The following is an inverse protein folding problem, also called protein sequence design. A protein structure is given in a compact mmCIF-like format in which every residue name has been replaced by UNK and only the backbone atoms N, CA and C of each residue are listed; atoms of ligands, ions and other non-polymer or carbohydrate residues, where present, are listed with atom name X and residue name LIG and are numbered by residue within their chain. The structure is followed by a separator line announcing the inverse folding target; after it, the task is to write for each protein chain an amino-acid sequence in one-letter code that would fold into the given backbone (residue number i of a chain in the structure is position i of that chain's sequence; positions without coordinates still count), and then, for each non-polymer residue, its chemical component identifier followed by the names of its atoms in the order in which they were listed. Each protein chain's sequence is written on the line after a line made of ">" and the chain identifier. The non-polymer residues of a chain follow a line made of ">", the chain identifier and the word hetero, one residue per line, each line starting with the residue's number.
data_IF_200067210490
#
_entry.id   IF_200067210490
#
_cell.length_a   1.000
_cell.length_b   1.000
_cell.length_c   1.000
_cell.angle_alpha   90.00
_cell.angle_beta   90.00
_cell.angle_gamma   90.00
#
_symmetry.space_group_name_H-M   'P 1'
#
loop_
_entity.id
_entity.type
_entity.pdbx_description
1 polymer ?
#
# COMPACT_ATOMS: atom_id res chain seq x y z
N UNK A 1 53.68 32.27 54.86
CA UNK A 1 52.81 30.94 53.89
C UNK A 1 51.51 31.51 54.03
N UNK A 2 50.95 32.20 52.95
CA UNK A 2 49.72 32.24 52.26
C UNK A 2 49.01 31.41 52.21
N UNK A 3 47.70 30.90 52.19
CA UNK A 3 47.07 29.24 52.01
C UNK A 3 46.35 29.88 50.70
N UNK A 4 46.07 28.85 50.04
CA UNK A 4 45.61 29.30 48.69
C UNK A 4 44.35 29.13 48.84
N UNK A 5 43.51 29.87 48.55
CA UNK A 5 42.01 30.16 48.33
C UNK A 5 41.19 28.98 47.45
N UNK A 6 40.81 28.23 48.00
CA UNK A 6 40.63 26.90 47.13
C UNK A 6 38.67 27.58 46.50
N UNK A 7 38.59 27.45 45.28
CA UNK A 7 37.61 27.87 44.15
C UNK A 7 36.33 26.85 44.64
N UNK A 8 35.50 27.48 45.52
CA UNK A 8 34.13 26.44 45.91
C UNK A 8 33.05 27.08 44.54
N UNK A 9 33.10 26.08 43.58
CA UNK A 9 32.14 26.14 42.68
C UNK A 9 30.77 26.22 43.52
N UNK A 10 29.87 27.00 43.18
CA UNK A 10 29.00 26.82 44.10
C UNK A 10 27.70 26.19 43.40
N UNK A 11 27.32 24.58 44.30
CA UNK A 11 26.13 23.92 43.79
C UNK A 11 24.94 24.83 43.32
N UNK A 12 24.80 25.90 43.15
CA UNK A 12 23.77 26.22 42.47
C UNK A 12 23.83 26.23 41.07
N UNK A 13 24.78 26.50 40.31
CA UNK A 13 25.29 26.63 38.99
C UNK A 13 25.36 24.74 38.25
N UNK A 14 25.72 23.85 39.41
CA UNK A 14 25.69 22.46 38.92
C UNK A 14 24.28 21.72 38.51
N UNK A 15 22.94 22.22 39.48
CA UNK A 15 21.58 21.34 39.27
C UNK A 15 21.39 21.89 37.56
N UNK A 16 21.38 22.92 36.92
CA UNK A 16 20.74 23.18 35.65
C UNK A 16 21.25 22.98 34.75
N UNK A 17 22.72 22.48 34.57
CA UNK A 17 23.58 22.11 33.75
C UNK A 17 22.97 20.16 33.50
N UNK A 18 22.93 20.00 34.71
CA UNK A 18 22.31 17.70 34.85
C UNK A 18 21.14 17.99 34.64
N UNK A 19 20.47 18.92 34.84
CA UNK A 19 19.02 18.97 34.18
C UNK A 19 18.64 19.15 33.29
N UNK A 20 19.73 20.07 32.12
CA UNK A 20 19.62 20.35 31.48
C UNK A 20 20.64 18.81 30.23
N UNK A 21 21.20 18.75 30.75
CA UNK A 21 21.97 17.16 30.53
C UNK A 21 21.03 15.67 30.35
N UNK A 22 20.20 15.87 31.48
CA UNK A 22 19.22 14.96 31.61
C UNK A 22 17.66 14.76 30.52
N UNK A 23 17.39 16.21 30.60
CA UNK A 23 16.65 16.34 29.37
C UNK A 23 16.71 15.86 28.06
N UNK A 24 18.05 16.44 27.67
CA UNK A 24 18.70 16.16 26.18
C UNK A 24 19.19 14.87 26.17
N UNK A 25 19.40 13.84 26.94
CA UNK A 25 19.56 12.31 27.05
C UNK A 25 18.49 11.43 27.28
N UNK A 26 17.32 12.14 27.50
CA UNK A 26 16.06 11.59 27.50
C UNK A 26 15.15 11.73 26.54
N UNK A 27 15.45 13.04 26.01
CA UNK A 27 14.45 13.42 24.38
C UNK A 27 15.63 12.79 23.05
N UNK A 28 16.94 12.54 23.39
CA UNK A 28 17.94 12.00 22.54
C UNK A 28 17.19 10.36 22.52
N UNK A 29 17.12 9.50 23.98
CA UNK A 29 16.61 8.00 24.17
C UNK A 29 15.18 8.13 23.21
N UNK A 30 14.16 9.45 23.13
CA UNK A 30 13.12 8.87 23.29
C UNK A 30 12.98 9.21 21.65
N UNK A 31 13.71 10.04 20.55
CA UNK A 31 13.64 10.28 19.43
C UNK A 31 14.54 8.97 18.95
N UNK A 32 15.84 8.36 19.60
CA UNK A 32 15.59 6.99 18.86
C UNK A 32 14.73 6.13 19.46
N UNK A 33 14.07 5.88 20.30
CA UNK A 33 13.23 4.87 20.28
C UNK A 33 11.66 4.70 19.77
N UNK A 34 11.28 5.76 18.38
CA UNK A 34 10.69 6.36 17.82
C UNK A 34 10.56 5.71 16.29
N UNK A 35 10.20 4.70 16.44
CA UNK A 35 10.28 4.01 14.95
C UNK A 35 10.08 4.93 14.10
N UNK A 36 11.48 4.84 13.22
CA UNK A 36 11.37 5.99 11.77
C UNK A 36 10.32 5.12 10.65
N UNK A 37 9.33 5.80 10.74
CA UNK A 37 7.95 5.86 9.48
C UNK A 37 9.03 5.74 8.21
N UNK A 38 8.85 4.94 7.32
CA UNK A 38 9.12 4.92 5.94
C UNK A 38 8.66 5.42 5.10
N UNK A 39 9.18 6.64 4.28
CA UNK A 39 9.05 7.29 3.07
C UNK A 39 7.89 7.15 2.60
N UNK A 40 7.32 5.77 2.17
CA UNK A 40 6.40 4.48 1.43
C UNK A 40 5.58 4.59 1.99
N UNK A 41 5.57 4.51 3.49
CA UNK A 41 3.84 4.73 3.90
C UNK A 41 3.89 6.20 4.67
N UNK A 42 4.40 7.21 4.85
CA UNK A 42 4.26 8.62 4.63
C UNK A 42 3.38 8.85 3.08
N UNK A 43 3.84 8.47 1.82
CA UNK A 43 3.62 9.00 0.94
C UNK A 43 1.91 7.80 0.98
N UNK A 44 1.88 6.87 1.27
CA UNK A 44 0.58 6.50 1.45
C UNK A 44 -0.75 6.69 2.56
N UNK A 45 -0.09 7.13 3.80
CA UNK A 45 -0.72 7.99 4.57
C UNK A 45 -1.49 9.25 3.85
N UNK A 46 -0.83 10.46 3.10
CA UNK A 46 -0.96 11.44 2.28
C UNK A 46 -1.91 10.89 1.47
N UNK A 47 -1.82 10.29 0.47
CA UNK A 47 -2.90 9.57 0.02
C UNK A 47 -3.98 9.25 0.55
N UNK A 48 -3.96 8.17 1.32
CA UNK A 48 -5.20 7.77 2.31
C UNK A 48 -5.76 8.59 2.76
N UNK A 49 -5.25 9.53 3.69
CA UNK A 49 -5.86 10.97 4.06
C UNK A 49 -6.89 11.68 3.21
N UNK A 50 -6.15 11.75 1.61
CA UNK A 50 -6.73 12.54 0.66
C UNK A 50 -8.24 11.78 0.29
N UNK A 51 -8.00 10.75 0.12
CA UNK A 51 -9.06 9.77 -0.11
C UNK A 51 -10.23 9.45 0.37
N UNK A 52 -10.05 9.53 2.07
CA UNK A 52 -10.62 9.29 3.30
C UNK A 52 -11.30 10.75 3.30
N UNK A 53 -10.92 11.96 3.04
CA UNK A 53 -11.77 13.21 3.51
C UNK A 53 -12.82 13.74 2.33
N UNK A 54 -13.10 12.77 1.52
CA UNK A 54 -14.22 12.77 0.78
C UNK A 54 -14.74 11.62 0.05
N UNK A 55 -14.34 10.41 0.98
CA UNK A 55 -15.52 8.72 0.55
C UNK A 55 -15.22 8.29 1.90
N UNK A 56 -16.30 7.49 2.00
CA UNK A 56 -16.68 6.52 2.62
C UNK A 56 -15.81 5.57 2.64
N UNK A 57 -15.01 4.87 3.63
CA UNK A 57 -14.13 3.62 3.26
C UNK A 57 -15.33 2.62 4.25
N UNK A 58 -16.17 2.63 5.07
CA UNK A 58 -16.75 1.79 5.75
C UNK A 58 -16.01 1.74 7.10
N UNK A 59 -16.43 0.81 8.22
CA UNK A 59 -16.58 1.00 9.57
C UNK A 59 -15.41 -0.25 9.67
N UNK A 60 -14.90 -0.83 8.80
CA UNK A 60 -13.61 -1.63 9.31
C UNK A 60 -12.34 -0.51 9.24
N UNK A 61 -11.45 -1.43 9.91
CA UNK A 61 -10.25 -0.93 9.87
C UNK A 61 -9.86 -1.48 8.40
N UNK A 62 -8.26 -1.06 7.86
CA UNK A 62 -8.02 -0.96 6.75
C UNK A 62 -6.27 -0.92 7.37
N UNK A 63 -5.93 -2.59 6.61
CA UNK A 63 -4.01 -2.38 7.04
C UNK A 63 -3.46 -2.27 5.22
N UNK A 64 -2.36 -1.92 5.56
CA UNK A 64 -1.32 -1.51 4.29
C UNK A 64 0.15 -1.78 4.61
N UNK A 65 0.51 -3.01 3.92
CA UNK A 65 1.73 -3.22 3.73
C UNK A 65 2.14 -2.81 2.80
N UNK A 66 4.05 -3.08 2.30
CA UNK A 66 4.62 -2.38 1.19
C UNK A 66 5.66 -3.62 1.19
N UNK A 67 5.66 -4.33 0.48
CA UNK A 67 6.32 -5.84 0.02
C UNK A 67 7.31 -5.73 -1.60
N UNK A 68 8.05 -6.71 -1.20
CA UNK A 68 9.10 -6.78 -2.42
C UNK A 68 9.02 -7.59 -3.81
N UNK A 69 7.32 -8.03 -3.28
CA UNK A 69 6.65 -8.93 -4.44
C UNK A 69 7.71 -10.21 -4.25
N UNK A 70 7.02 -11.23 -5.58
CA UNK A 70 7.66 -12.35 -5.33
C UNK A 70 9.66 -12.54 -6.13
N UNK A 71 9.60 -11.44 -6.53
CA UNK A 71 10.90 -11.58 -7.01
C UNK A 71 12.31 -11.38 -5.58
N UNK A 72 11.66 -11.05 -4.67
CA UNK A 72 12.96 -11.23 -3.67
C UNK A 72 12.87 -12.66 -3.24
N UNK A 73 11.69 -13.53 -3.07
CA UNK A 73 11.88 -14.67 -2.69
C UNK A 73 12.94 -15.29 -3.43
N UNK A 74 12.39 -15.48 -4.68
CA UNK A 74 13.23 -15.98 -6.52
C UNK A 74 14.65 -15.55 -6.35
N UNK A 75 14.83 -14.03 -6.08
CA UNK A 75 16.54 -13.90 -6.26
C UNK A 75 16.85 -14.68 -4.68
N UNK A 76 16.79 -14.74 -3.66
CA UNK A 76 16.78 -14.95 -2.56
C UNK A 76 17.34 -16.76 -2.54
N UNK A 77 16.44 -17.38 -3.16
CA UNK A 77 16.46 -18.98 -3.85
C UNK A 77 17.68 -18.91 -4.42
N UNK A 78 17.64 -18.19 -5.28
CA UNK A 78 19.06 -17.99 -6.97
C UNK A 78 20.07 -17.86 -6.34
N UNK A 79 20.23 -17.21 -4.85
CA UNK A 79 21.45 -16.79 -4.66
C UNK A 79 21.95 -17.99 -3.10
N UNK A 80 21.39 -18.65 -2.89
CA UNK A 80 21.40 -19.76 -2.06
C UNK A 80 21.14 -19.15 -0.56
N UNK A 81 20.30 -17.96 -0.43
CA UNK A 81 20.14 -17.56 1.00
C UNK A 81 19.10 -18.58 1.68
N UNK A 82 18.15 -18.63 1.80
CA UNK A 82 16.95 -19.07 2.22
C UNK A 82 16.20 -20.10 1.07
N UNK A 83 15.48 -20.90 1.45
CA UNK A 83 14.17 -21.89 0.74
C UNK A 83 13.19 -20.77 0.98
N UNK A 84 12.30 -20.48 -0.06
CA UNK A 84 10.85 -19.62 0.11
C UNK A 84 10.33 -19.93 1.01
N UNK A 85 10.17 -21.95 1.29
CA UNK A 85 9.01 -22.29 2.40
C UNK A 85 9.71 -22.03 3.91
N UNK A 86 11.14 -21.66 4.11
CA UNK A 86 11.46 -21.38 5.14
C UNK A 86 12.06 -19.49 5.55
N UNK A 87 12.06 -18.89 4.42
CA UNK A 87 12.22 -17.35 4.63
C UNK A 87 11.14 -16.83 5.14
N UNK A 88 11.87 -15.64 6.40
CA UNK A 88 11.10 -15.13 6.80
C UNK A 88 11.48 -13.74 6.32
N UNK A 89 10.42 -13.60 5.19
CA UNK A 89 11.19 -11.97 3.85
C UNK A 89 10.24 -10.91 5.19
N UNK A 90 10.00 -11.02 5.98
CA UNK A 90 9.48 -9.31 6.61
C UNK A 90 10.38 -8.91 7.32
N UNK A 91 11.19 -10.25 8.24
CA UNK A 91 12.23 -10.09 8.75
C UNK A 91 13.70 -9.39 8.07
N UNK A 92 13.39 -10.19 6.73
CA UNK A 92 14.89 -10.27 6.51
C UNK A 92 14.44 -9.53 4.71
N UNK A 93 13.89 -8.49 4.43
CA UNK A 93 13.21 -7.55 3.76
C UNK A 93 13.14 -6.62 3.90
N UNK A 94 13.09 -5.78 5.56
CA UNK A 94 12.63 -4.78 6.15
C UNK A 94 13.43 -4.11 6.24
N UNK A 95 13.06 -3.19 5.19
CA UNK A 95 14.26 -1.80 4.49
C UNK A 95 14.28 -0.97 6.17
N UNK A 96 14.19 -0.89 7.48
CA UNK A 96 14.76 -0.20 8.32
C UNK A 96 16.00 -1.32 9.08
N UNK A 97 16.07 -2.41 8.86
CA UNK A 97 16.92 -3.11 9.28
C UNK A 97 18.29 -3.11 8.73
N UNK A 98 19.89 -3.02 9.40
CA UNK A 98 20.97 -3.39 8.70
C UNK A 98 20.57 -4.73 7.79
N UNK A 99 20.48 -4.56 6.85
CA UNK A 99 21.16 -6.24 6.05
C UNK A 99 22.10 -6.26 6.23
N UNK A 100 22.31 -7.54 5.83
CA UNK A 100 23.96 -8.21 5.64
C UNK A 100 23.53 -7.92 4.07
N UNK A 101 25.00 -7.79 3.42
CA UNK A 101 25.27 -7.27 2.40
C UNK A 101 24.41 -7.55 1.01
N UNK A 102 24.29 -9.15 0.86
CA UNK A 102 23.54 -9.83 -0.30
C UNK A 102 21.75 -9.98 -0.03
N UNK A 103 21.50 -9.49 1.14
CA UNK A 103 20.09 -8.62 1.13
C UNK A 103 19.93 -7.80 0.78
N UNK A 104 20.81 -6.32 1.27
CA UNK A 104 20.34 -5.34 0.46
C UNK A 104 20.83 -5.45 -0.84
N UNK A 105 21.32 -6.05 -1.61
CA UNK A 105 21.23 -5.81 -2.87
C UNK A 105 20.39 -6.48 -3.70
N UNK A 106 19.42 -7.81 -2.82
CA UNK A 106 18.11 -8.88 -3.11
C UNK A 106 17.19 -7.57 -3.21
N UNK A 107 16.93 -7.17 -2.06
CA UNK A 107 15.62 -5.82 -1.49
C UNK A 107 16.01 -4.60 -2.63
N UNK A 108 17.47 -4.11 -3.33
CA UNK A 108 17.59 -3.27 -4.32
C UNK A 108 17.09 -3.81 -5.42
N UNK A 109 17.39 -4.84 -5.91
CA UNK A 109 16.79 -5.73 -7.16
C UNK A 109 15.30 -5.61 -7.24
N UNK A 110 14.91 -6.51 -6.59
CA UNK A 110 13.73 -6.69 -6.27
C UNK A 110 12.81 -5.10 -5.98
N UNK A 111 13.37 -4.17 -5.73
CA UNK A 111 12.61 -2.87 -5.67
C UNK A 111 12.69 -2.32 -7.36
N UNK A 112 13.82 -3.00 -8.16
CA UNK A 112 13.80 -2.33 -8.99
C UNK A 112 13.17 -3.11 -10.24
N UNK A 113 12.97 -4.87 -9.95
CA UNK A 113 12.27 -5.56 -10.88
C UNK A 113 11.33 -6.11 -10.63
N UNK A 114 10.48 -5.79 -8.98
CA UNK A 114 9.18 -6.20 -9.04
C UNK A 114 8.73 -5.44 -9.82
N UNK A 115 6.80 -6.24 -9.88
CA UNK A 115 6.12 -6.24 -10.52
C UNK A 115 5.33 -4.70 -10.24
N UNK A 116 4.64 -4.08 -10.78
CA UNK A 116 3.71 -2.82 -10.32
C UNK A 116 2.75 -3.24 -10.03
N UNK A 117 2.29 -3.70 -8.85
CA UNK A 117 1.14 -4.20 -8.60
C UNK A 117 0.52 -3.72 -6.83
N UNK A 118 -0.74 -4.14 -6.96
CA UNK A 118 -1.32 -4.09 -5.42
C UNK A 118 -2.10 -5.62 -5.52
N UNK A 119 -2.38 -5.68 -4.04
CA UNK A 119 -3.74 -6.59 -3.77
C UNK A 119 -3.96 -6.26 -2.95
N UNK A 120 -5.46 -7.04 -2.70
CA UNK A 120 -6.04 -6.87 -1.46
C UNK A 120 -6.45 -8.48 -0.64
N UNK A 121 -6.29 -8.45 0.20
CA UNK A 121 -6.72 -9.77 1.23
C UNK A 121 -7.85 -9.88 1.90
N UNK A 122 -8.32 -11.02 1.93
CA UNK A 122 -10.23 -11.00 2.96
C UNK A 122 -10.17 -10.56 3.86
N UNK A 123 -8.80 -10.34 4.49
CA UNK A 123 -8.67 -9.86 6.20
C UNK A 123 -8.93 -8.07 6.31
N UNK A 124 -8.68 -7.85 4.91
CA UNK A 124 -9.11 -6.29 4.61
C UNK A 124 -7.12 -5.85 4.65
N UNK A 125 -6.19 -6.49 4.36
CA UNK A 125 -4.92 -5.97 3.78
C UNK A 125 -4.81 -5.84 2.82
N UNK A 126 -4.40 -4.47 2.53
CA UNK A 126 -3.84 -3.89 0.92
C UNK A 126 -2.26 -4.16 0.89
N UNK A 127 -1.41 -4.89 -0.01
CA UNK A 127 -0.12 -5.18 -0.20
C UNK A 127 -0.30 -4.41 -1.64
N UNK A 128 0.86 -3.28 -1.31
CA UNK A 128 1.71 -2.47 -2.18
C UNK A 128 2.86 -2.70 -2.72
N UNK A 129 3.30 -3.33 -3.67
CA UNK A 129 4.67 -3.47 -4.41
C UNK A 129 5.65 -2.16 -4.17
N UNK A 130 6.86 -2.64 -3.66
CA UNK A 130 7.38 -1.57 -3.61
C UNK A 130 7.85 -1.21 -4.83
N UNK A 131 8.02 -1.68 -5.97
CA UNK A 131 7.90 -1.54 -7.27
C UNK A 131 6.89 -0.45 -7.92
N UNK A 132 5.84 -0.55 -7.62
CA UNK A 132 4.79 0.53 -7.36
C UNK A 132 5.31 2.10 -7.29
N UNK A 133 6.04 2.23 -6.12
CA UNK A 133 6.19 3.58 -5.21
C UNK A 133 7.50 3.67 -6.58
N UNK A 134 8.39 2.99 -7.19
CA UNK A 134 9.43 3.23 -7.78
C UNK A 134 8.89 3.61 -8.94
N UNK A 135 8.11 2.86 -9.96
CA UNK A 135 7.81 3.14 -11.04
C UNK A 135 7.16 4.44 -11.46
N UNK A 136 5.87 4.49 -10.29
CA UNK A 136 4.91 6.37 -10.27
C UNK A 136 5.81 7.33 -9.53
N UNK A 137 6.83 6.72 -9.14
CA UNK A 137 7.59 7.93 -8.26
C UNK A 137 6.76 9.05 -7.63
N UNK A 138 6.54 10.38 -8.42
CA UNK A 138 6.46 11.35 -8.14
C UNK A 138 4.66 11.51 -8.62
N UNK A 139 4.41 10.60 -9.23
CA UNK A 139 2.91 10.54 -9.53
C UNK A 139 1.99 10.11 -8.58
N UNK A 140 1.78 10.77 -7.97
CA UNK A 140 1.17 10.24 -6.35
C UNK A 140 -0.09 9.76 -6.87
N UNK A 141 -0.96 10.55 -8.00
CA UNK A 141 -2.05 10.31 -8.25
C UNK A 141 -2.55 9.00 -9.06
N UNK A 142 -1.20 8.32 -9.34
CA UNK A 142 -1.36 7.23 -10.02
C UNK A 142 -1.38 6.11 -8.80
N UNK A 143 -0.38 6.56 -8.00
CA UNK A 143 -0.75 5.31 -6.47
C UNK A 143 -2.10 5.28 -5.51
N UNK A 144 -2.39 6.63 -5.73
CA UNK A 144 -3.53 7.04 -5.23
C UNK A 144 -4.73 6.24 -6.37
N UNK A 145 -4.92 5.81 -7.37
CA UNK A 145 -5.77 5.47 -8.00
C UNK A 145 -6.00 3.77 -7.87
N UNK A 146 -4.36 3.13 -7.60
CA UNK A 146 -4.13 1.51 -7.35
C UNK A 146 -4.73 1.57 -5.70
N UNK A 147 -4.65 2.48 -5.07
CA UNK A 147 -5.24 2.38 -3.61
C UNK A 147 -6.78 2.50 -3.59
N UNK A 148 -6.82 3.12 -4.11
CA UNK A 148 -8.40 3.19 -4.52
C UNK A 148 -9.58 1.72 -5.03
N UNK A 149 -8.28 1.48 -6.07
CA UNK A 149 -8.93 0.23 -6.64
C UNK A 149 -8.71 -0.72 -5.81
N UNK A 150 -8.11 -1.11 -4.72
CA UNK A 150 -7.81 -2.36 -3.98
C UNK A 150 -9.13 -2.11 -2.91
N UNK A 151 -9.22 -0.62 -2.54
CA UNK A 151 -10.44 -0.30 -1.82
C UNK A 151 -11.45 -0.55 -1.90
N UNK A 152 -11.91 -0.67 -3.54
CA UNK A 152 -12.67 -0.87 -4.22
C UNK A 152 -13.25 -2.09 -4.00
N UNK A 153 -12.01 -3.32 -4.05
CA UNK A 153 -12.66 -4.63 -3.90
C UNK A 153 -12.82 -4.65 -2.43
N UNK A 154 -12.27 -4.37 -1.30
CA UNK A 154 -12.86 -4.44 -0.15
C UNK A 154 -14.09 -3.62 0.04
N UNK A 155 -14.26 -2.58 -0.20
CA UNK A 155 -15.80 -2.24 0.06
C UNK A 155 -17.22 -3.02 -0.78
N UNK A 156 -16.56 -3.39 -1.98
CA UNK A 156 -17.32 -4.06 -2.68
C UNK A 156 -17.53 -6.21 -2.11
N UNK A 157 -16.61 -6.29 -1.15
CA UNK A 157 -16.27 -7.17 -0.76
C UNK A 157 -15.89 -8.69 -1.56
N UNK A 158 -15.53 -7.95 -2.54
CA UNK A 158 -15.29 -9.38 -4.46
C UNK A 158 -14.19 -10.28 -3.68
N UNK A 159 -13.58 -10.37 -2.77
CA UNK A 159 -13.02 -12.16 -2.75
C UNK A 159 -14.11 -12.76 -1.56
N UNK A 160 -14.49 -12.14 -0.98
CA UNK A 160 -15.93 -13.04 -0.21
C UNK A 160 -16.90 -13.46 -1.51
N UNK A 161 -17.25 -12.65 -2.12
CA UNK A 161 -18.15 -13.21 -2.83
C UNK A 161 -17.80 -13.79 -4.01
N UNK A 162 -16.16 -13.62 -4.44
CA UNK A 162 -15.48 -14.48 -5.46
C UNK A 162 -15.53 -16.26 -5.20
N UNK A 163 -15.63 -15.84 -3.56
CA UNK A 163 -15.12 -17.23 -2.71
C UNK A 163 -16.60 -17.94 -2.64
N UNK A 164 -17.79 -17.29 -1.92
CA UNK A 164 -19.16 -17.14 -1.80
C UNK A 164 -19.95 -18.16 -3.16
N UNK A 165 -19.42 -17.53 -4.79
CA UNK A 165 -20.08 -17.81 -5.74
C UNK A 165 -19.22 -19.22 -6.28
N UNK A 166 -18.25 -19.23 -5.93
CA UNK A 166 -17.24 -20.77 -6.34
C UNK A 166 -18.25 -21.52 -5.61
N UNK A 167 -18.22 -21.85 -4.53
CA UNK A 167 -18.44 -22.71 -3.77
C UNK A 167 -20.08 -22.79 -3.34
N UNK A 168 -21.07 -21.87 -3.48
CA UNK A 168 -22.16 -22.08 -4.13
C UNK A 168 -23.05 -21.92 -5.11
N UNK A 169 -22.85 -21.24 -6.10
CA UNK A 169 -23.53 -20.88 -7.04
C UNK A 169 -22.88 -21.48 -8.49
N UNK A 170 -22.15 -21.61 -8.57
CA UNK A 170 -21.51 -23.01 -9.54
C UNK A 170 -21.41 -24.25 -9.19
N UNK A 171 -21.37 -24.67 -7.90
CA UNK A 171 -21.22 -26.00 -7.55
C UNK A 171 -22.17 -27.05 -8.50
N UNK A 172 -23.60 -26.53 -8.61
CA UNK A 172 -24.40 -27.22 -9.78
C UNK A 172 -23.76 -27.14 -10.86
N UNK A 173 -22.74 -26.78 -11.18
CA UNK A 173 -22.49 -26.74 -13.02
C UNK A 173 -21.34 -27.60 -13.23
N UNK A 174 -21.60 -28.33 -14.20
CA UNK A 174 -20.04 -29.31 -14.93
C UNK A 174 -18.50 -28.83 -14.36
N UNK A 175 -18.10 -29.30 -13.68
CA UNK A 175 -16.76 -29.10 -13.25
C UNK A 175 -16.11 -28.64 -14.63
N UNK A 176 -15.92 -28.86 -15.61
CA UNK A 176 -15.05 -28.20 -17.18
C UNK A 176 -15.74 -26.81 -17.17
N UNK A 177 -16.68 -26.29 -16.81
CA UNK A 177 -16.98 -24.71 -17.23
C UNK A 177 -16.55 -24.21 -15.69
N UNK A 178 -16.60 -24.41 -14.85
CA UNK A 178 -16.08 -23.78 -13.35
C UNK A 178 -15.41 -22.93 -13.35
N UNK A 179 -13.88 -22.99 -13.52
CA UNK A 179 -12.79 -21.70 -14.08
C UNK A 179 -13.30 -20.85 -14.82
N UNK A 180 -13.71 -21.16 -15.97
CA UNK A 180 -14.14 -20.54 -16.92
C UNK A 180 -15.30 -19.29 -16.07
N UNK A 181 -16.07 -19.67 -15.34
CA UNK A 181 -17.06 -19.02 -14.57
C UNK A 181 -16.55 -17.87 -13.72
N UNK A 182 -15.68 -18.60 -13.40
CA UNK A 182 -14.78 -18.14 -11.99
C UNK A 182 -14.21 -16.75 -12.88
N UNK A 183 -13.36 -16.99 -13.56
CA UNK A 183 -12.67 -15.86 -14.00
C UNK A 183 -13.38 -14.96 -14.72
N UNK A 184 -14.49 -15.28 -15.53
CA UNK A 184 -15.40 -14.09 -15.98
C UNK A 184 -15.78 -13.57 -14.54
N UNK A 185 -16.19 -14.76 -13.29
CA UNK A 185 -16.95 -13.21 -12.23
C UNK A 185 -15.61 -12.23 -12.00
N UNK A 186 -14.78 -12.63 -11.76
CA UNK A 186 -13.33 -12.40 -11.11
C UNK A 186 -13.01 -10.78 -12.45
N UNK A 187 -13.31 -10.99 -13.31
CA UNK A 187 -12.91 -10.06 -14.78
C UNK A 187 -13.74 -8.89 -14.65
N UNK A 188 -15.22 -9.16 -14.10
CA UNK A 188 -16.24 -8.44 -13.89
C UNK A 188 -15.95 -7.15 -12.31
N UNK A 189 -15.60 -7.78 -11.20
CA UNK A 189 -15.36 -7.28 -10.49
C UNK A 189 -14.13 -6.43 -10.66
N UNK A 190 -13.39 -6.52 -11.12
CA UNK A 190 -12.20 -5.55 -12.15
C UNK A 190 -12.59 -4.57 -12.74
N UNK A 191 -13.58 -4.57 -13.49
CA UNK A 191 -13.77 -3.49 -14.04
C UNK A 191 -15.27 -2.99 -13.28
N UNK A 192 -15.48 -3.19 -12.17
CA UNK A 192 -16.11 -2.48 -11.10
C UNK A 192 -15.40 -1.82 -10.42
N UNK A 193 -14.26 -2.60 -9.96
CA UNK A 193 -13.30 -1.85 -9.16
C UNK A 193 -12.63 -0.60 -9.80
N UNK A 194 -12.12 -0.89 -11.10
CA UNK A 194 -11.46 0.48 -11.78
C UNK A 194 -12.70 1.61 -12.21
N UNK A 195 -14.26 1.46 -11.66
CA UNK A 195 -15.10 2.38 -11.79
C UNK A 195 -15.29 3.16 -10.76
N UNK A 196 -14.90 2.36 -9.83
CA UNK A 196 -14.94 2.71 -8.62
C UNK A 196 -14.12 3.75 -7.71
N UNK A 197 -12.46 2.96 -8.20
CA UNK A 197 -11.54 3.72 -7.98
C UNK A 197 -11.74 4.89 -8.78
N UNK A 198 -11.84 5.55 -10.18
CA UNK A 198 -12.38 6.57 -11.24
C UNK A 198 -13.30 7.30 -10.22
N UNK A 199 -14.40 7.31 -9.57
CA UNK A 199 -15.07 8.05 -8.59
C UNK A 199 -14.78 8.55 -7.55
N UNK A 200 -13.79 7.43 -6.86
CA UNK A 200 -13.18 7.56 -5.65
C UNK A 200 -12.42 8.75 -5.58
N UNK A 201 -11.55 9.01 -6.98
CA UNK A 201 -10.52 10.09 -7.33
C UNK A 201 -10.93 11.09 -7.61
N UNK A 202 -12.17 10.79 -8.46
CA UNK A 202 -13.02 12.24 -8.69
C UNK A 202 -13.39 13.14 -6.76
N UNK A 203 -14.13 12.11 -6.25
CA UNK A 203 -14.69 12.89 -5.22
C UNK A 203 -13.57 13.49 -4.32
N UNK A 204 -12.29 12.97 -4.42
CA UNK A 204 -10.94 13.07 -3.59
C UNK A 204 -10.16 14.38 -4.09
N UNK A 205 -11.10 15.04 -5.43
CA UNK A 205 -10.65 16.25 -6.08
C UNK A 205 -9.20 15.78 -7.04
N UNK A 206 -8.95 14.54 -7.53
CA UNK A 206 -7.80 14.49 -8.39
C UNK A 206 -8.96 15.05 -9.75
N UNK A 207 -8.13 15.71 -10.56
CA UNK A 207 -8.47 16.15 -11.96
C UNK A 207 -7.89 14.83 -12.72
N UNK A 208 -8.92 15.00 -14.18
CA UNK A 208 -8.72 14.15 -15.62
C UNK A 208 -8.19 12.81 -14.93
N UNK A 209 -7.99 12.29 -16.27
CA UNK A 209 -8.18 10.78 -16.70
C UNK A 209 -7.21 9.67 -15.32
N UNK A 210 -6.68 10.02 -14.27
CA UNK A 210 -5.54 9.97 -13.42
C UNK A 210 -6.06 8.21 -13.71
N UNK A 211 -6.91 7.78 -13.45
CA UNK A 211 -7.20 6.12 -13.59
C UNK A 211 -6.68 5.28 -14.94
N UNK A 212 -7.26 6.12 -15.90
CA UNK A 212 -6.80 5.81 -17.18
C UNK A 212 -5.30 6.02 -17.36
N UNK A 213 -4.96 6.72 -17.25
CA UNK A 213 -3.17 7.18 -17.14
C UNK A 213 -2.53 6.62 -16.51
N UNK A 214 -2.51 6.11 -14.83
CA UNK A 214 -1.93 5.17 -14.69
C UNK A 214 -2.35 3.74 -14.88
N UNK A 215 -3.20 3.06 -15.60
CA UNK A 215 -3.66 1.67 -16.16
C UNK A 215 -2.86 1.70 -17.45
N UNK A 216 -2.80 2.96 -18.27
CA UNK A 216 -1.82 3.00 -19.54
C UNK A 216 -0.15 2.83 -19.30
N UNK A 217 0.26 3.43 -18.16
CA UNK A 217 1.48 3.21 -17.79
C UNK A 217 1.48 2.06 -17.31
N UNK A 218 0.95 1.39 -16.50
CA UNK A 218 1.03 0.25 -16.00
C UNK A 218 1.29 -0.60 -17.30
N UNK A 219 0.56 -0.75 -18.18
CA UNK A 219 0.20 -1.75 -19.15
C UNK A 219 1.77 -1.55 -20.47
N UNK A 220 2.44 -0.46 -20.54
CA UNK A 220 3.12 0.07 -21.22
C UNK A 220 4.48 -0.23 -20.63
N UNK A 221 4.56 -0.84 -18.89
CA UNK A 221 5.80 -0.92 -18.33
C UNK A 221 5.43 -2.37 -17.66
N UNK A 222 4.87 -3.15 -18.07
CA UNK A 222 4.11 -4.75 -17.58
C UNK A 222 4.54 -5.57 -18.82
N UNK A 223 4.59 -4.90 -19.96
CA UNK A 223 4.89 -6.00 -21.41
C UNK A 223 3.67 -6.90 -21.47
N UNK A 224 2.63 -7.04 -20.64
CA UNK A 224 1.25 -8.18 -21.05
C UNK A 224 0.94 -7.36 -21.82
N UNK A 225 0.26 -8.66 -22.75
CA UNK A 225 -0.82 -8.34 -23.63
C UNK A 225 -1.77 -7.90 -23.42
N UNK A 226 -2.33 -6.93 -24.35
CA UNK A 226 -3.49 -6.20 -24.24
C UNK A 226 -4.90 -6.85 -24.38
N UNK A 227 -4.88 -8.31 -25.02
CA UNK A 227 -6.34 -8.98 -25.13
C UNK A 227 -6.94 -9.81 -23.94
N UNK A 228 -7.83 -9.76 -23.51
CA UNK A 228 -8.60 -10.88 -22.14
C UNK A 228 -8.34 -12.03 -22.65
N UNK A 229 -7.40 -13.15 -21.60
CA UNK A 229 -7.18 -14.28 -21.78
C UNK A 229 -8.41 -14.75 -21.10
N UNK A 230 -9.45 -15.93 -21.62
CA UNK A 230 -10.12 -16.71 -21.34
C UNK A 230 -10.17 -17.33 -19.98
N UNK A 231 -9.19 -17.71 -19.63
CA UNK A 231 -8.24 -17.85 -18.24
C UNK A 231 -7.41 -16.99 -17.19
N UNK A 232 -7.50 -15.76 -17.56
CA UNK A 232 -7.58 -14.52 -16.93
C UNK A 232 -8.08 -14.15 -15.91
N UNK A 233 -8.04 -14.10 -14.43
CA UNK A 233 -8.66 -13.37 -13.40
C UNK A 233 -8.82 -12.00 -13.49
N UNK A 234 -7.85 -11.31 -14.27
CA UNK A 234 -8.11 -9.97 -14.69
C UNK A 234 -8.52 -9.76 -16.34
N UNK A 235 -9.33 -8.89 -16.57
CA UNK A 235 -9.44 -8.75 -17.97
C UNK A 235 -7.89 -8.12 -18.77
N UNK A 236 -8.14 -8.29 -19.92
CA UNK A 236 -6.74 -7.61 -20.67
C UNK A 236 -6.67 -5.86 -20.63
N UNK A 237 -5.33 -5.40 -20.90
CA UNK A 237 -5.35 -3.66 -20.51
C UNK A 237 -6.48 -3.57 -21.13
N UNK A 238 -6.19 -3.61 -23.05
CA UNK A 238 -7.18 -3.12 -24.09
C UNK A 238 -8.86 -3.19 -23.61
N UNK A 239 -9.78 -4.14 -22.71
CA UNK A 239 -10.47 -3.97 -22.20
C UNK A 239 -10.87 -3.46 -20.77
N UNK A 240 -9.91 -2.95 -20.19
CA UNK A 240 -10.25 -2.09 -19.01
C UNK A 240 -9.87 -0.87 -19.34
N UNK A 241 -8.93 -0.55 -20.56
CA UNK A 241 -8.96 1.09 -20.51
C UNK A 241 -9.89 1.60 -21.37
N UNK A 242 -10.66 0.52 -22.11
CA UNK A 242 -12.02 1.11 -23.10
C UNK A 242 -12.88 0.99 -22.14
N UNK A 243 -12.85 0.46 -21.06
CA UNK A 243 -13.96 0.97 -19.91
C UNK A 243 -13.60 1.76 -19.19
N UNK A 244 -12.83 1.96 -18.99
CA UNK A 244 -12.50 3.31 -18.22
C UNK A 244 -13.08 4.34 -19.33
N UNK A 245 -12.24 4.74 -20.32
CA UNK A 245 -12.54 5.15 -21.04
C UNK A 245 -13.67 6.12 -21.26
N UNK A 246 -14.59 4.60 -21.82
CA UNK A 246 -16.40 5.44 -22.05
C UNK A 246 -16.93 5.64 -20.27
N UNK A 247 -15.97 5.09 -19.36
CA UNK A 247 -16.70 5.72 -18.00
C UNK A 247 -16.30 7.18 -18.03
N UNK A 248 -14.75 7.58 -18.06
CA UNK A 248 -14.66 9.09 -18.40
C UNK A 248 -15.62 9.67 -19.18
N UNK A 249 -15.48 9.79 -20.55
CA UNK A 249 -16.31 10.12 -21.37
C UNK A 249 -18.06 10.39 -20.77
N UNK A 250 -18.75 9.31 -20.09
CA UNK A 250 -19.86 9.07 -19.71
C UNK A 250 -19.80 10.49 -18.50
N UNK A 251 -18.86 10.33 -17.85
CA UNK A 251 -18.98 10.92 -16.47
C UNK A 251 -18.00 12.50 -16.64
N UNK A 252 -17.81 13.15 -18.48
CA UNK A 252 -17.13 14.26 -18.01
C UNK A 252 -18.14 15.15 -17.75
N UNK A 253 -17.61 16.01 -16.92
CA UNK A 253 -17.80 17.53 -16.39
C UNK A 253 -18.40 17.38 -15.03
N UNK A 254 -19.57 16.28 -14.61
CA UNK A 254 -20.07 15.82 -13.68
C UNK A 254 -19.40 15.83 -12.77
N UNK A 255 -19.68 16.54 -11.35
CA UNK A 255 -19.50 16.67 -10.32
C UNK A 255 -20.30 15.61 -9.36
N UNK A 256 -19.44 14.69 -9.31
CA UNK A 256 -19.64 13.68 -7.58
C UNK A 256 -20.06 14.49 -6.57
N UNK A 257 -21.10 14.20 -5.86
CA UNK A 257 -21.08 14.43 -4.51
C UNK A 257 -19.91 13.79 -3.62
N UNK A 258 -19.28 14.82 -2.88
CA UNK A 258 -18.34 14.35 -1.96
C UNK A 258 -19.22 13.65 -0.61
N UNK A 259 -18.98 12.46 -0.48
CA UNK A 259 -19.29 11.74 1.03
C UNK A 259 -18.55 12.34 2.40
N UNK A 260 -19.23 13.49 3.45
CA UNK A 260 -18.35 13.69 4.73
C UNK A 260 -17.80 12.39 5.41
N UNK A 261 -17.09 12.56 5.64
CA UNK A 261 -16.27 11.43 6.39
C UNK A 261 -15.13 12.03 7.30
N UNK A 262 -15.13 11.30 8.19
CA UNK A 262 -14.16 11.85 9.38
C UNK A 262 -12.88 11.07 9.35
N UNK A 263 -11.86 11.73 9.06
CA UNK A 263 -10.46 11.70 8.77
C UNK A 263 -10.31 10.16 10.08
N UNK A 264 -9.69 9.46 9.42
CA UNK A 264 -9.35 8.22 10.95
C UNK A 264 -8.29 8.57 11.49
N UNK A 265 -7.94 7.41 12.39
CA UNK A 265 -6.23 7.65 12.79
C UNK A 265 -5.58 6.63 11.83
N UNK A 266 -4.66 6.91 11.98
CA UNK A 266 -3.06 6.25 11.66
C UNK A 266 -2.30 5.65 12.19
N UNK A 267 -1.69 4.28 12.44
CA UNK A 267 -1.16 3.51 13.46
C UNK A 267 0.08 3.20 12.55
N UNK A 268 1.63 3.16 12.33
CA UNK A 268 2.36 2.42 12.24
C UNK A 268 3.33 1.42 12.97
N UNK A 269 3.14 -0.08 13.01
CA UNK A 269 3.63 -1.33 13.49
C UNK A 269 5.22 -1.67 12.77
N UNK A 270 6.26 -1.26 13.52
CA UNK A 270 7.33 -1.57 12.27
C UNK A 270 7.60 -2.64 12.64
N UNK A 271 7.32 -4.03 13.72
CA UNK A 271 7.34 -5.09 13.83
C UNK A 271 6.85 -5.92 12.75
N UNK A 272 5.44 -5.51 12.01
CA UNK A 272 4.71 -6.42 11.26
C UNK A 272 5.26 -5.40 9.77
N UNK A 273 5.69 -4.51 9.99
CA UNK A 273 5.76 -3.64 8.58
C UNK A 273 4.27 -3.25 8.53
N UNK A 274 3.74 -2.54 8.72
CA UNK A 274 2.12 -2.58 8.59
C UNK A 274 1.48 -0.92 9.09
N UNK A 275 0.93 -0.51 8.20
CA UNK A 275 0.03 0.83 8.52
C UNK A 275 -0.73 0.54 8.57
N UNK A 276 -1.63 0.50 9.70
CA UNK A 276 -3.59 0.87 10.03
C UNK A 276 -3.88 2.35 9.80
N UNK A 277 -5.11 1.98 9.14
CA UNK A 277 -6.29 3.25 9.27
C UNK A 277 -7.28 2.83 10.31
N UNK A 278 -7.41 3.49 11.06
CA UNK A 278 -8.88 3.20 11.42
C UNK A 278 -9.74 4.25 11.69
N UNK A 279 -10.81 4.23 10.53
CA UNK A 279 -12.24 4.92 10.42
C UNK A 279 -12.70 5.12 11.87
N UNK A 280 -12.70 6.52 12.28
CA UNK A 280 -13.50 7.03 13.61
C UNK A 280 -14.77 6.93 13.43
N UNK A 281 -15.54 6.33 14.35
CA UNK A 281 -16.79 6.37 14.29
C UNK A 281 -17.15 8.21 14.91
N UNK A 282 -18.35 8.48 14.18
CA UNK A 282 -19.14 9.31 14.92
C UNK A 282 -20.09 9.31 15.61
#
# INVERSE_FOLDING_TARGET
>A
MKPTSGFKLSAKIWLPVVSIGLIATAFAAWRQARPVVPAEYLTLKAVISRLVAHNSLGSAPISFSINNGYYAARLAEMRGLCKVENCDFYVQLNPYRSYAKDWDEISRQSYTLGDIGAWTTSSGTIEISRAAFRAYGSHTGWLACTVAHEIAHLKRKHIFLASYYANNTIRSTPKGKHDKLIYAQSRKQELEADRDAALMMARAGYQGRICLDALIFTHQSSGDGGATEPLSTHPGYDDRIKALTNYYMQNMGLRFAKENWVVGTFDFDPADNLLSYRPTKR
#
